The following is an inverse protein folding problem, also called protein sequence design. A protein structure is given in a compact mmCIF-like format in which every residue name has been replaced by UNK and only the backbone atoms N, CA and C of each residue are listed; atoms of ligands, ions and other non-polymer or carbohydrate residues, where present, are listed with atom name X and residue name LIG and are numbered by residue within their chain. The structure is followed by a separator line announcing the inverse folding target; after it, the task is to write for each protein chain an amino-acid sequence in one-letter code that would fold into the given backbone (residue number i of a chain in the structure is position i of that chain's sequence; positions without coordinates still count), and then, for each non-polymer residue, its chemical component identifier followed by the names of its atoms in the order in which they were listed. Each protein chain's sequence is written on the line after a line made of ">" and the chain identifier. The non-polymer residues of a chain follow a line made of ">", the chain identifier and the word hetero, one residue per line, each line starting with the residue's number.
data_IF_693476189437
#
_entry.id   IF_693476189437
#
_cell.length_a   1.000
_cell.length_b   1.000
_cell.length_c   1.000
_cell.angle_alpha   90.00
_cell.angle_beta   90.00
_cell.angle_gamma   90.00
#
_symmetry.space_group_name_H-M   'P 1'
#
loop_
_entity.id
_entity.type
_entity.pdbx_description
1 polymer ?
#
# COMPACT_ATOMS: atom_id res chain seq x y z
N UNK A 1 -6.55 9.37 -3.88
CA UNK A 1 -6.53 11.19 -4.51
C UNK A 1 -5.49 10.70 -5.47
N UNK A 2 -4.13 10.78 -5.87
CA UNK A 2 -3.02 10.27 -6.99
C UNK A 2 -3.06 8.97 -7.35
N UNK A 3 -3.00 8.58 -7.79
CA UNK A 3 -2.90 7.09 -8.50
C UNK A 3 -1.25 6.89 -8.58
N UNK A 4 -0.88 5.68 -7.96
CA UNK A 4 0.35 5.63 -8.02
C UNK A 4 0.19 3.79 -8.29
N UNK A 5 0.96 3.60 -9.40
CA UNK A 5 1.50 2.51 -10.03
C UNK A 5 2.28 1.22 -8.99
N UNK A 6 1.66 0.20 -8.68
CA UNK A 6 2.45 -1.14 -7.96
C UNK A 6 2.60 -2.03 -9.24
N UNK A 7 4.03 -2.33 -9.21
CA UNK A 7 3.67 -3.62 -10.35
C UNK A 7 3.58 -4.91 -9.82
N UNK A 8 3.25 -5.97 -10.36
CA UNK A 8 3.29 -7.04 -9.42
C UNK A 8 4.19 -7.95 -10.77
N UNK A 9 4.95 -8.58 -9.69
CA UNK A 9 5.98 -9.49 -10.34
C UNK A 9 6.47 -10.36 -9.63
N UNK A 10 6.15 -11.76 -10.44
CA UNK A 10 6.98 -13.19 -10.01
C UNK A 10 8.61 -13.02 -10.13
N UNK A 11 8.58 -13.47 -8.94
CA UNK A 11 10.30 -13.86 -8.46
C UNK A 11 10.88 -15.05 -7.86
N UNK A 12 10.08 -15.85 -8.47
CA UNK A 12 10.42 -17.28 -8.06
C UNK A 12 11.40 -17.82 -8.74
N UNK A 13 12.14 -18.54 -8.20
CA UNK A 13 13.29 -19.48 -8.69
C UNK A 13 11.89 -20.47 -9.79
N UNK A 14 13.02 -20.64 -10.51
CA UNK A 14 12.71 -21.94 -11.38
C UNK A 14 12.09 -23.54 -10.25
N UNK A 15 11.11 -23.88 -10.49
CA UNK A 15 10.44 -24.92 -10.05
C UNK A 15 10.05 -24.92 -8.35
N UNK A 16 10.21 -23.65 -8.12
CA UNK A 16 9.42 -22.81 -6.88
C UNK A 16 7.74 -22.54 -6.89
N UNK A 17 6.93 -23.37 -6.30
CA UNK A 17 5.34 -23.01 -6.34
C UNK A 17 4.83 -23.56 -7.44
N UNK A 18 5.54 -25.04 -8.18
CA UNK A 18 4.65 -25.54 -9.37
C UNK A 18 3.34 -25.24 -9.51
N UNK A 19 2.54 -25.36 -8.20
CA UNK A 19 0.87 -25.55 -8.33
C UNK A 19 0.43 -24.35 -9.03
N UNK A 20 1.20 -23.12 -8.67
CA UNK A 20 0.66 -21.85 -9.31
C UNK A 20 0.81 -21.67 -11.12
N UNK A 21 1.83 -22.12 -11.25
CA UNK A 21 2.05 -22.00 -12.92
C UNK A 21 0.56 -22.25 -13.72
N UNK A 22 0.34 -21.32 -14.36
CA UNK A 22 -0.62 -20.89 -15.75
C UNK A 22 -1.76 -20.82 -14.78
N UNK A 23 -1.87 -20.74 -13.00
CA UNK A 23 -3.22 -20.02 -12.89
C UNK A 23 -3.23 -19.06 -12.16
N UNK A 24 -4.11 -18.31 -11.50
CA UNK A 24 -4.54 -16.70 -11.14
C UNK A 24 -4.54 -16.91 -9.86
N UNK A 25 -4.05 -15.94 -9.04
CA UNK A 25 -3.81 -15.86 -7.31
C UNK A 25 -4.81 -14.03 -7.03
N UNK A 26 -5.36 -14.44 -6.33
CA UNK A 26 -5.46 -13.34 -5.46
C UNK A 26 -4.81 -12.22 -4.37
N UNK A 27 -4.59 -11.39 -4.82
CA UNK A 27 -4.12 -10.14 -3.92
C UNK A 27 -4.99 -9.44 -3.51
N UNK A 28 -4.85 -9.49 -2.18
CA UNK A 28 -5.53 -8.15 -1.22
C UNK A 28 -4.86 -7.03 -0.81
N UNK A 29 -4.91 -5.70 -1.04
CA UNK A 29 -4.01 -4.63 -0.75
C UNK A 29 -5.05 -4.02 0.60
N UNK A 30 -4.04 -3.84 1.20
CA UNK A 30 -4.80 -2.77 3.12
C UNK A 30 -3.74 -1.60 3.04
N UNK A 31 -4.07 -0.70 3.35
CA UNK A 31 -3.63 0.50 3.90
C UNK A 31 -3.87 0.63 5.51
N UNK A 32 -2.73 0.50 6.40
CA UNK A 32 -3.04 0.00 7.52
C UNK A 32 -2.15 0.74 8.60
N UNK A 33 -2.65 1.05 9.76
CA UNK A 33 -1.48 1.93 10.61
C UNK A 33 0.02 0.96 10.72
N UNK A 34 1.74 2.10 10.85
CA UNK A 34 2.65 1.33 10.94
C UNK A 34 2.75 1.49 12.68
N UNK A 35 2.19 2.59 12.87
CA UNK A 35 1.92 2.33 14.52
C UNK A 35 1.14 1.65 15.23
N UNK A 36 1.98 0.89 16.32
CA UNK A 36 1.18 -0.63 17.08
C UNK A 36 0.27 0.27 17.69
N UNK A 37 0.42 1.18 18.22
CA UNK A 37 -0.89 1.79 19.40
C UNK A 37 -2.07 1.91 18.48
N UNK A 38 -1.63 2.60 17.08
CA UNK A 38 -3.12 2.61 16.24
C UNK A 38 -3.37 1.27 15.68
N UNK A 39 -2.58 0.80 15.51
CA UNK A 39 -2.96 -0.89 15.37
C UNK A 39 -4.05 -1.45 16.31
N UNK A 40 -4.02 -1.74 17.32
CA UNK A 40 -5.17 -1.50 18.57
C UNK A 40 -6.48 -1.07 17.93
N UNK A 41 -6.37 -0.03 17.90
CA UNK A 41 -7.43 0.92 17.79
C UNK A 41 -7.62 1.14 16.58
N UNK A 42 -7.52 0.60 15.90
CA UNK A 42 -7.33 0.78 13.89
C UNK A 42 -8.89 0.92 13.88
N UNK A 43 -9.54 0.28 14.08
CA UNK A 43 -11.27 -0.08 14.10
C UNK A 43 -11.94 1.03 14.01
N UNK A 44 -11.89 1.89 15.34
CA UNK A 44 -11.93 3.02 16.38
C UNK A 44 -11.77 4.18 14.79
N UNK A 45 -10.28 4.29 14.56
CA UNK A 45 -9.57 4.91 13.83
C UNK A 45 -10.33 5.79 12.53
N UNK A 46 -10.82 4.09 11.79
CA UNK A 46 -10.81 3.95 10.34
C UNK A 46 -12.19 4.39 10.82
N UNK A 47 -13.78 4.14 11.67
CA UNK A 47 -15.10 4.56 11.42
C UNK A 47 -15.02 5.94 12.30
N UNK A 48 -14.21 6.05 12.74
CA UNK A 48 -13.69 7.82 13.29
C UNK A 48 -13.43 8.39 11.79
N UNK A 49 -12.91 7.84 10.98
CA UNK A 49 -12.64 9.02 9.44
C UNK A 49 -13.50 8.27 8.66
N UNK A 50 -14.93 7.67 8.61
CA UNK A 50 -15.79 7.26 7.94
C UNK A 50 -16.60 8.02 7.91
N UNK A 51 -16.88 8.65 9.58
CA UNK A 51 -18.38 9.56 9.81
C UNK A 51 -18.08 10.63 9.76
N UNK A 52 -16.47 11.55 9.30
CA UNK A 52 -16.57 12.49 8.55
C UNK A 52 -16.51 12.70 7.51
N UNK A 53 -16.51 11.63 6.82
CA UNK A 53 -16.30 11.07 5.45
C UNK A 53 -17.22 10.21 4.64
N UNK A 54 -18.48 10.23 4.71
CA UNK A 54 -19.76 9.63 4.19
C UNK A 54 -19.65 9.00 3.19
N UNK A 55 -19.36 7.75 2.73
CA UNK A 55 -19.41 6.88 1.27
C UNK A 55 -17.81 7.62 0.23
N UNK A 56 -16.85 7.83 1.11
CA UNK A 56 -15.57 7.85 0.71
C UNK A 56 -15.05 6.24 1.15
N UNK A 57 -14.01 6.44 0.47
CA UNK A 57 -12.92 4.74 0.97
C UNK A 57 -11.86 5.26 1.09
N UNK A 58 -10.97 4.81 1.91
CA UNK A 58 -9.78 4.96 2.73
C UNK A 58 -8.27 4.79 1.37
N UNK A 59 -8.73 3.61 0.69
CA UNK A 59 -8.10 2.63 -0.66
C UNK A 59 -9.35 2.33 -1.38
N UNK A 60 -8.97 2.56 -3.13
CA UNK A 60 -9.41 2.80 -4.20
C UNK A 60 -8.32 1.59 -5.35
N UNK A 61 -8.40 0.95 -6.47
CA UNK A 61 -8.13 0.71 -7.50
C UNK A 61 -8.30 1.91 -8.59
N UNK A 62 -7.75 2.24 -9.43
CA UNK A 62 -7.66 2.96 -10.38
C UNK A 62 -7.95 2.28 -11.94
N UNK A 63 -8.71 1.78 -12.13
CA UNK A 63 -9.17 0.40 -12.73
C UNK A 63 -8.72 0.78 -14.13
N UNK A 64 -9.44 1.78 -14.56
CA UNK A 64 -9.09 2.61 -16.36
C UNK A 64 -7.53 2.77 -16.57
N UNK A 65 -6.66 2.72 -15.16
CA UNK A 65 -5.20 2.99 -15.34
C UNK A 65 -4.60 1.58 -15.22
N UNK A 66 -5.22 0.60 -14.66
CA UNK A 66 -4.45 -0.63 -14.26
C UNK A 66 -4.40 -1.87 -15.24
N UNK A 67 -3.64 -2.70 -15.38
CA UNK A 67 -3.23 -3.69 -16.28
C UNK A 67 -3.32 -5.18 -16.05
N UNK A 68 -3.81 -5.95 -16.63
CA UNK A 68 -3.89 -7.48 -16.28
C UNK A 68 -4.33 -7.93 -14.84
N UNK A 69 -5.36 -6.95 -14.33
CA UNK A 69 -6.35 -7.40 -12.64
C UNK A 69 -7.84 -8.16 -13.06
N UNK A 70 -7.92 -8.67 -12.61
CA UNK A 70 -9.19 -9.67 -12.92
C UNK A 70 -10.00 -9.47 -11.44
N UNK A 71 -11.29 -8.95 -12.22
CA UNK A 71 -12.48 -9.08 -10.95
C UNK A 71 -12.11 -8.50 -9.74
N UNK A 72 -12.05 -7.27 -9.29
CA UNK A 72 -11.54 -5.54 -8.82
C UNK A 72 -12.30 -5.77 -7.97
N UNK A 73 -12.64 -5.94 -6.38
CA UNK A 73 -13.45 -5.99 -5.61
C UNK A 73 -13.25 -4.74 -4.36
N UNK A 74 -14.30 -4.09 -3.42
CA UNK A 74 -13.69 -3.66 -2.86
C UNK A 74 -15.04 -3.47 -2.20
N UNK A 75 -14.67 -4.49 -0.92
CA UNK A 75 -16.09 -4.61 -0.37
C UNK A 75 -16.12 -3.09 0.96
N UNK A 76 -17.61 -2.78 0.73
CA UNK A 76 -18.19 -1.42 1.10
C UNK A 76 -17.65 -1.53 2.95
N UNK A 77 -17.76 -2.37 3.62
CA UNK A 77 -17.52 -2.31 5.08
C UNK A 77 -16.37 -2.37 5.41
N UNK A 78 -15.22 -2.39 4.38
CA UNK A 78 -13.80 -2.53 4.66
C UNK A 78 -13.09 -1.48 3.64
N UNK A 79 -13.29 0.05 4.27
CA UNK A 79 -12.96 0.92 3.06
C UNK A 79 -11.06 0.77 3.22
N UNK A 80 -10.38 0.59 4.07
CA UNK A 80 -8.93 0.56 3.37
C UNK A 80 -8.43 -0.84 3.04
N UNK A 81 -9.09 -1.67 2.31
CA UNK A 81 -9.28 -2.75 1.63
C UNK A 81 -9.48 -2.92 -0.14
N UNK A 82 -8.63 -3.81 -0.87
CA UNK A 82 -9.07 -3.31 -2.09
C UNK A 82 -8.77 -5.12 -2.62
N UNK A 83 -9.36 -6.01 -3.41
CA UNK A 83 -8.69 -7.30 -3.52
C UNK A 83 -9.08 -7.58 -4.94
N UNK A 84 -8.53 -8.20 -5.84
CA UNK A 84 -8.18 -9.02 -6.90
C UNK A 84 -7.59 -9.94 -7.58
N UNK A 85 -8.06 -10.54 -8.73
CA UNK A 85 -6.99 -12.09 -9.21
C UNK A 85 -6.25 -11.47 -10.37
N UNK A 86 -5.25 -11.91 -10.22
CA UNK A 86 -4.31 -11.66 -11.52
C UNK A 86 -2.97 -13.00 -11.81
N UNK A 87 -2.80 -12.99 -12.90
CA UNK A 87 -1.78 -14.00 -13.51
C UNK A 87 -0.33 -13.59 -13.64
N UNK A 88 0.54 -14.33 -12.30
CA UNK A 88 2.14 -14.49 -12.12
C UNK A 88 2.73 -14.24 -13.52
N UNK A 89 2.30 -14.97 -14.23
CA UNK A 89 2.86 -15.22 -15.65
C UNK A 89 2.65 -14.15 -16.62
N UNK A 90 1.69 -13.12 -16.18
CA UNK A 90 1.34 -11.98 -17.37
C UNK A 90 2.26 -10.63 -16.57
N UNK A 91 2.37 -9.29 -17.72
CA UNK A 91 2.36 -8.46 -17.13
C UNK A 91 1.15 -7.93 -16.19
N UNK A 92 1.47 -7.37 -14.65
CA UNK A 92 0.53 -6.93 -14.01
C UNK A 92 0.45 -5.75 -13.30
N UNK A 93 -0.20 -4.88 -13.06
CA UNK A 93 0.23 -3.13 -12.50
C UNK A 93 -0.98 -2.75 -12.17
N UNK A 94 -1.43 -2.28 -10.73
CA UNK A 94 -2.18 -2.38 -10.21
C UNK A 94 -1.69 -0.16 -9.84
N UNK A 95 -2.93 0.25 -10.36
CA UNK A 95 -2.58 1.59 -9.69
C UNK A 95 -4.07 1.96 -8.65
N UNK A 96 -3.41 2.64 -7.47
CA UNK A 96 -3.85 2.78 -5.93
C UNK A 96 -4.33 3.84 -5.63
N UNK A 97 -5.09 4.44 -5.49
CA UNK A 97 -5.36 5.41 -4.61
C UNK A 97 -5.33 5.38 -3.39
N UNK A 98 -5.29 6.34 -2.54
CA UNK A 98 -5.16 6.43 -1.09
C UNK A 98 -5.91 7.94 -0.96
N UNK A 99 -6.48 7.67 0.12
CA UNK A 99 -7.73 9.30 0.17
C UNK A 99 -8.06 9.50 1.46
N UNK A 100 -6.97 9.03 2.40
CA UNK A 100 -6.92 9.40 4.17
C UNK A 100 -5.20 10.24 4.30
N UNK A 101 -5.09 11.58 4.94
CA UNK A 101 -4.27 12.14 4.96
C UNK A 101 -3.51 11.59 6.01
N UNK A 102 -1.90 11.59 6.55
CA UNK A 102 -1.68 11.00 7.56
C UNK A 102 -1.78 11.67 8.86
N UNK A 103 -1.81 13.48 8.76
CA UNK A 103 -2.49 14.40 9.82
C UNK A 103 -4.07 13.97 10.05
N UNK A 104 -4.87 13.31 9.31
CA UNK A 104 -5.88 13.43 9.81
C UNK A 104 -6.10 12.16 11.22
N UNK A 105 -5.22 11.60 11.29
CA UNK A 105 -5.44 10.29 12.31
C UNK A 105 -4.54 11.12 13.57
N UNK A 106 -3.95 12.03 13.50
CA UNK A 106 -3.11 12.76 14.63
C UNK A 106 -4.20 13.46 16.08
N UNK A 107 -3.64 13.47 16.98
CA UNK A 107 -4.39 13.92 17.93
C UNK A 107 -5.44 15.23 18.01
N UNK A 108 -4.47 16.43 17.08
CA UNK A 108 -4.65 17.63 16.96
C UNK A 108 -5.48 17.82 15.82
N UNK A 109 -5.73 16.71 14.96
CA UNK A 109 -5.73 16.61 13.11
C UNK A 109 -5.67 17.81 12.33
N UNK A 110 -4.51 18.90 12.88
CA UNK A 110 -4.27 20.17 12.04
C UNK A 110 -3.22 20.15 11.16
N UNK A 111 -3.07 20.82 9.93
CA UNK A 111 -1.96 20.79 9.16
C UNK A 111 -0.68 21.22 10.29
N UNK A 112 0.66 20.77 10.20
CA UNK A 112 1.48 21.05 10.71
C UNK A 112 2.25 19.96 12.25
N UNK A 113 1.95 19.09 12.25
CA UNK A 113 2.14 18.19 13.09
C UNK A 113 2.63 17.06 12.22
N UNK A 114 3.06 15.95 12.72
CA UNK A 114 4.30 14.75 11.63
C UNK A 114 2.54 14.04 11.79
N UNK A 115 2.75 13.70 10.40
CA UNK A 115 1.48 12.91 9.94
C UNK A 115 2.11 11.37 10.87
N UNK A 116 0.69 10.21 10.59
CA UNK A 116 1.27 9.59 11.43
C UNK A 116 1.50 8.57 10.25
N UNK A 117 2.59 7.51 10.07
CA UNK A 117 2.91 6.46 9.10
C UNK A 117 1.84 5.49 9.12
N UNK A 118 1.32 4.94 7.40
CA UNK A 118 1.21 3.65 7.13
C UNK A 118 1.76 2.74 6.37
N UNK A 119 1.09 1.77 6.61
CA UNK A 119 1.98 0.66 5.90
C UNK A 119 1.12 0.35 4.85
N UNK A 120 1.10 0.39 3.16
CA UNK A 120 0.62 -0.67 2.40
C UNK A 120 0.76 -1.85 2.36
N UNK A 121 -0.26 -2.73 2.90
CA UNK A 121 0.43 -3.94 2.96
C UNK A 121 -0.03 -5.02 1.76
N UNK A 122 0.33 -6.22 1.39
CA UNK A 122 -0.14 -7.41 -0.09
C UNK A 122 0.21 -8.35 0.50
N UNK A 123 -1.02 -9.17 0.87
CA UNK A 123 -1.55 -10.53 0.94
C UNK A 123 -2.34 -11.08 -0.05
N UNK A 124 -0.95 -12.18 -0.91
CA UNK A 124 -1.56 -12.83 -2.11
C UNK A 124 -1.62 -14.50 -1.75
N UNK A 125 -2.47 -15.04 -2.50
CA UNK A 125 -3.36 -16.18 -1.82
C UNK A 125 -3.77 -16.70 -3.40
N UNK A 126 -3.21 -18.52 -2.84
CA UNK A 126 -3.31 -19.21 -3.92
C UNK A 126 -5.07 -19.93 -3.82
N UNK A 127 -5.79 -20.29 -4.32
CA UNK A 127 -6.91 -21.40 -5.02
C UNK A 127 -6.68 -22.43 -4.09
N UNK A 128 -7.28 -23.15 -2.81
CA UNK A 128 -7.53 -24.43 -2.52
C UNK A 128 -8.35 -25.11 -3.33
N UNK A 129 -8.36 -26.45 -2.83
CA UNK A 129 -9.31 -27.86 -3.48
C UNK A 129 -10.72 -27.71 -3.45
N UNK A 130 -11.21 -26.24 -3.04
CA UNK A 130 -12.12 -25.65 -3.32
C UNK A 130 -12.47 -25.00 -3.88
N UNK A 131 -12.12 -24.18 -4.40
CA UNK A 131 -11.74 -23.08 -5.98
C UNK A 131 -11.85 -21.63 -4.79
N UNK A 132 -11.24 -21.97 -3.67
CA UNK A 132 -11.56 -20.47 -2.94
C UNK A 132 -9.88 -19.97 -2.60
N UNK A 133 -9.66 -18.79 -2.72
CA UNK A 133 -8.33 -17.84 -2.70
C UNK A 133 -7.91 -17.62 -1.47
N UNK A 134 -7.90 -19.09 -0.55
CA UNK A 134 -7.54 -18.72 0.70
C UNK A 134 -6.12 -18.98 1.54
N UNK A 135 -5.46 -20.32 0.60
CA UNK A 135 -4.06 -20.32 0.96
C UNK A 135 -3.27 -18.82 0.68
N UNK A 136 -2.90 -19.17 1.88
CA UNK A 136 -1.83 -18.18 1.89
C UNK A 136 -0.30 -18.31 1.43
N UNK A 137 0.18 -17.39 0.19
CA UNK A 137 1.45 -17.39 -0.76
C UNK A 137 2.54 -16.41 0.15
N UNK A 138 2.25 -15.26 0.24
CA UNK A 138 3.04 -14.18 0.58
C UNK A 138 2.51 -13.31 0.71
N UNK A 139 3.27 -12.52 1.64
CA UNK A 139 2.65 -11.29 2.07
C UNK A 139 4.43 -9.79 2.13
N UNK A 140 3.68 -8.60 1.44
CA UNK A 140 4.83 -7.66 1.00
C UNK A 140 4.35 -6.46 1.95
N UNK A 141 5.11 -5.44 2.03
CA UNK A 141 4.64 -3.74 2.58
C UNK A 141 5.56 -2.48 2.30
N UNK A 142 5.64 -2.31 1.94
CA UNK A 142 5.89 -0.73 2.27
C UNK A 142 5.34 0.32 3.19
N UNK A 143 6.15 1.04 3.69
CA UNK A 143 5.28 2.53 4.85
C UNK A 143 5.36 3.41 3.66
N UNK A 144 4.37 4.19 3.66
CA UNK A 144 3.74 4.85 3.09
C UNK A 144 2.85 6.50 4.20
N UNK A 145 3.77 7.63 3.35
CA UNK A 145 2.92 9.12 4.12
C UNK A 145 1.97 9.66 2.95
N UNK A 146 0.83 10.10 3.11
CA UNK A 146 -0.25 10.52 2.84
C UNK A 146 -0.17 12.07 3.26
N UNK A 147 -0.06 12.71 1.89
CA UNK A 147 -0.03 14.13 2.13
C UNK A 147 -1.21 15.07 1.28
N UNK A 148 -1.46 16.47 1.96
CA UNK A 148 -2.39 17.07 0.96
C UNK A 148 -1.48 17.25 -0.30
N UNK A 149 -2.85 17.77 -1.30
CA UNK A 149 -2.01 18.13 -2.35
C UNK A 149 -0.50 18.74 -2.58
N UNK A 150 0.31 18.20 -3.88
CA UNK A 150 1.61 19.27 -3.51
C UNK A 150 2.39 19.09 -2.28
N UNK A 151 2.03 18.48 -1.21
CA UNK A 151 2.57 17.92 0.16
C UNK A 151 3.77 16.93 -0.12
N UNK A 152 3.73 16.11 -0.79
CA UNK A 152 4.81 15.34 -1.27
C UNK A 152 6.07 15.43 -1.41
N UNK A 153 5.60 16.73 -2.80
CA UNK A 153 6.71 17.30 -3.39
C UNK A 153 7.44 18.45 -2.85
N UNK A 154 6.81 19.10 -1.96
CA UNK A 154 7.27 20.25 -1.06
C UNK A 154 8.49 19.41 -0.27
N UNK A 155 8.04 18.64 0.67
CA UNK A 155 8.10 17.51 1.57
C UNK A 155 9.56 16.71 0.94
N UNK A 156 9.37 16.29 -0.30
CA UNK A 156 10.76 15.68 -1.00
C UNK A 156 11.42 16.94 -1.31
N UNK A 157 11.26 17.77 -2.12
CA UNK A 157 12.18 19.03 -2.28
C UNK A 157 12.82 19.66 -1.03
N UNK A 158 12.17 19.91 0.04
CA UNK A 158 12.98 20.09 1.37
C UNK A 158 13.66 18.82 1.91
N UNK A 159 13.43 17.80 2.36
CA UNK A 159 14.62 16.53 2.52
C UNK A 159 15.28 16.61 1.84
N UNK A 160 15.21 16.96 0.29
CA UNK A 160 16.58 16.94 -0.50
C UNK A 160 17.62 18.17 -0.16
N UNK A 161 17.11 19.09 0.16
CA UNK A 161 17.53 20.39 0.25
C UNK A 161 18.70 20.10 1.60
N UNK A 162 17.95 19.53 2.29
CA UNK A 162 18.73 18.79 3.78
C UNK A 162 19.22 18.02 3.83
N UNK A 163 19.64 17.25 2.75
CA UNK A 163 20.95 16.25 3.08
C UNK A 163 21.60 16.66 1.72
N UNK A 164 21.43 17.75 0.94
CA UNK A 164 22.47 18.25 0.49
C UNK A 164 23.62 19.18 1.14
N UNK A 165 22.91 19.20 2.40
CA UNK A 165 23.28 20.58 3.16
C UNK A 165 24.53 19.29 4.26
N UNK A 166 24.45 18.17 4.23
CA UNK A 166 24.89 17.25 5.33
C UNK A 166 26.33 16.42 4.94
N UNK A 167 26.90 16.56 6.08
CA UNK A 167 28.41 15.39 5.55
C UNK A 167 27.98 14.21 5.33
N UNK A 168 29.08 13.90 4.49
CA UNK A 168 29.63 12.43 3.58
C UNK A 168 28.89 11.41 4.73
N UNK A 169 29.81 11.61 6.32
CA UNK A 169 29.46 10.60 7.36
C UNK A 169 27.32 10.63 7.73
N UNK A 170 27.19 12.21 7.76
CA UNK A 170 25.88 11.95 8.50
C UNK A 170 24.47 11.70 7.03
N UNK A 171 25.17 11.63 5.63
CA UNK A 171 24.09 11.11 4.71
C UNK A 171 24.00 9.44 5.17
N UNK A 172 25.53 8.44 5.57
CA UNK A 172 25.49 7.75 6.02
C UNK A 172 24.42 6.83 6.51
N UNK A 173 23.80 7.53 7.12
CA UNK A 173 22.67 7.45 8.72
C UNK A 173 21.24 7.31 8.22
N UNK A 174 21.04 7.86 6.29
CA UNK A 174 19.54 7.81 6.24
C UNK A 174 19.41 6.67 5.11
N UNK A 175 18.02 6.51 4.83
CA UNK A 175 17.89 5.68 3.92
C UNK A 175 18.39 6.55 2.46
N UNK A 176 18.94 5.79 1.27
CA UNK A 176 18.75 6.16 0.12
C UNK A 176 17.77 6.75 -0.52
N UNK A 177 17.59 7.47 -1.90
CA UNK A 177 16.83 7.73 -2.57
C UNK A 177 16.46 6.55 -3.44
N UNK A 178 15.90 6.52 -3.85
CA UNK A 178 15.99 5.11 -5.00
C UNK A 178 14.17 5.97 -6.02
N UNK A 179 14.14 5.89 -7.46
CA UNK A 179 13.39 5.96 -8.34
C UNK A 179 11.86 4.91 -7.77
N UNK A 180 12.06 3.97 -7.75
CA UNK A 180 11.14 2.85 -7.13
C UNK A 180 11.04 2.36 -5.61
N UNK A 181 10.02 2.05 -4.84
CA UNK A 181 10.25 1.42 -3.60
C UNK A 181 9.74 -0.30 -3.87
N UNK A 182 11.07 -1.26 -3.49
CA UNK A 182 10.94 -2.49 -3.19
C UNK A 182 10.07 -2.47 -2.26
N UNK A 183 8.98 -3.63 -2.37
CA UNK A 183 8.04 -3.71 -0.95
C UNK A 183 9.07 -4.95 -0.60
N UNK A 184 9.02 -4.73 0.93
CA UNK A 184 9.70 -5.69 1.65
C UNK A 184 8.89 -7.12 1.80
N UNK A 185 9.48 -8.25 2.03
CA UNK A 185 8.30 -9.02 2.71
C UNK A 185 7.99 -9.01 4.24
N UNK A 186 7.27 -9.25 4.73
CA UNK A 186 6.42 -9.09 5.68
C UNK A 186 6.62 -10.41 6.68
N UNK A 187 7.69 -10.41 8.07
CA UNK A 187 8.19 -11.68 8.74
C UNK A 187 7.06 -11.72 9.72
#
# INVERSE_FOLDING_TARGET
>A
GQSYEIRMLDNRKLGELPEINGKLVKSIFRVVFHDRRLQYTEHQQLEGWRWNRPGDRILDIDIPMSVGIIDPRANPTQLNTVEFLWDPAKRTSVFIQVHCISTEFTPRKHGGEKGVPFRVQIDTFRENESGEYTEHLHSASCQIKVFKPKGADRKQKTDREKMEKRTPHEKEKYQPSYETTILTEVS
#
